data_IF_580696567534
#
_entry.id   IF_580696567534
#
_cell.length_a   1.000
_cell.length_b   1.000
_cell.length_c   1.000
_cell.angle_alpha   90.00
_cell.angle_beta   90.00
_cell.angle_gamma   90.00
#
_symmetry.space_group_name_H-M   'P 1'
#
loop_
_entity.id
_entity.type
_entity.pdbx_description
1 polymer ?
#
# COMPACT_ATOMS: atom_id res chain seq x y z
N UNK A 1 -8.57 12.78 -1.31
CA UNK A 1 -7.91 13.33 -2.53
C UNK A 1 -7.08 13.31 -2.99
N UNK A 2 -6.67 13.57 -4.38
CA UNK A 2 -5.51 13.41 -4.99
C UNK A 2 -3.83 14.46 -4.31
N UNK A 3 -2.84 14.22 -4.40
CA UNK A 3 -1.89 14.89 -3.54
C UNK A 3 -1.38 15.75 -5.18
N UNK A 4 -1.80 16.06 -6.29
CA UNK A 4 -1.81 16.98 -7.37
C UNK A 4 -2.97 17.80 -7.41
N UNK A 5 -3.79 18.04 -6.26
CA UNK A 5 -4.61 19.16 -6.29
C UNK A 5 -3.82 20.55 -6.39
N UNK A 6 -3.96 21.25 -6.88
CA UNK A 6 -3.18 22.75 -6.95
C UNK A 6 -2.71 23.01 -8.06
N UNK A 7 -1.71 23.89 -7.56
CA UNK A 7 -0.45 24.03 -8.96
C UNK A 7 0.19 22.93 -9.27
N UNK A 8 0.60 23.09 -10.77
CA UNK A 8 1.57 21.66 -10.74
C UNK A 8 3.25 22.57 -10.45
N UNK A 9 4.14 21.06 -10.27
CA UNK A 9 5.03 21.74 -10.15
C UNK A 9 6.21 21.20 -11.55
N UNK A 10 6.27 22.07 -12.89
CA UNK A 10 6.40 21.38 -13.67
C UNK A 10 7.64 20.96 -13.69
N UNK A 11 8.87 21.07 -12.85
CA UNK A 11 10.32 20.44 -12.65
C UNK A 11 9.91 18.95 -12.33
N UNK A 12 8.87 18.38 -11.04
CA UNK A 12 8.40 17.40 -10.85
C UNK A 12 8.20 16.07 -12.07
N UNK A 13 6.69 17.08 -12.83
CA UNK A 13 6.18 16.41 -13.51
C UNK A 13 5.12 16.85 -14.36
N UNK A 14 4.38 16.39 -15.47
CA UNK A 14 3.64 16.97 -16.10
C UNK A 14 2.19 17.11 -15.03
N UNK A 15 1.36 18.12 -15.66
CA UNK A 15 0.23 18.61 -15.09
C UNK A 15 -0.98 17.23 -15.17
N UNK A 16 -1.34 16.55 -15.76
CA UNK A 16 -1.79 15.16 -16.09
C UNK A 16 -1.25 13.94 -16.18
N UNK A 17 -0.57 13.52 -15.37
CA UNK A 17 0.36 12.33 -15.26
C UNK A 17 -0.44 10.69 -15.45
N UNK A 18 -0.59 9.67 -16.43
CA UNK A 18 -1.05 8.88 -16.74
C UNK A 18 -0.98 7.99 -15.10
N UNK A 19 -1.68 7.31 -14.72
CA UNK A 19 -1.90 6.51 -13.81
C UNK A 19 -2.70 5.06 -13.81
N UNK A 20 -2.29 5.19 -15.21
CA UNK A 20 -3.39 3.42 -15.42
C UNK A 20 -2.21 2.25 -14.44
N UNK A 21 -0.68 3.05 -14.79
CA UNK A 21 -0.18 1.79 -14.01
C UNK A 21 0.69 2.65 -13.15
N UNK A 22 0.32 2.36 -11.95
CA UNK A 22 0.84 3.43 -10.73
C UNK A 22 2.04 2.07 -10.39
N UNK A 23 1.74 1.35 -10.38
CA UNK A 23 2.62 0.05 -9.10
C UNK A 23 3.49 -0.91 -10.73
N UNK A 24 4.73 -1.31 -10.23
CA UNK A 24 5.44 -1.68 -11.58
C UNK A 24 5.23 -3.52 -11.46
N UNK A 25 5.35 -3.98 -12.58
CA UNK A 25 4.80 -5.40 -12.55
C UNK A 25 5.77 -6.25 -12.54
N UNK A 26 7.11 -5.61 -12.79
CA UNK A 26 8.16 -6.51 -12.80
C UNK A 26 8.72 -6.30 -11.29
N UNK A 27 8.33 -5.10 -10.28
CA UNK A 27 8.84 -4.71 -9.17
C UNK A 27 7.66 -6.17 -8.05
N UNK A 28 6.75 -6.32 -8.66
CA UNK A 28 5.89 -7.02 -7.97
C UNK A 28 6.40 -8.32 -8.32
N UNK A 29 6.65 -9.16 -9.55
CA UNK A 29 6.97 -10.33 -9.75
C UNK A 29 8.40 -10.36 -8.68
N UNK A 30 8.90 -9.65 -8.46
CA UNK A 30 10.76 -9.41 -8.18
C UNK A 30 9.57 -9.87 -6.08
N UNK A 31 9.25 -9.37 -6.06
CA UNK A 31 8.51 -9.47 -4.52
C UNK A 31 7.74 -10.63 -4.22
N UNK A 32 7.00 -11.19 -5.31
CA UNK A 32 6.30 -12.27 -4.92
C UNK A 32 7.60 -13.27 -5.14
N UNK A 33 8.72 -13.46 -6.18
CA UNK A 33 9.76 -14.33 -5.99
C UNK A 33 10.40 -13.99 -4.53
N UNK A 34 10.83 -12.91 -3.96
CA UNK A 34 11.24 -12.45 -2.57
C UNK A 34 10.17 -13.44 -1.57
N UNK A 35 9.12 -13.50 -1.57
CA UNK A 35 8.44 -13.74 -0.83
C UNK A 35 8.17 -15.71 -0.78
N UNK A 36 8.07 -16.21 -1.57
CA UNK A 36 8.16 -17.27 -2.22
C UNK A 36 9.95 -17.90 -2.01
N UNK A 37 10.78 -17.51 -1.95
CA UNK A 37 12.11 -17.62 -1.29
C UNK A 37 12.04 -17.80 0.41
N UNK A 38 11.12 -16.98 0.71
CA UNK A 38 11.71 -16.50 2.15
C UNK A 38 10.24 -17.34 3.23
N UNK A 39 9.45 -18.26 2.08
CA UNK A 39 8.36 -18.65 3.24
C UNK A 39 7.00 -17.84 3.30
N UNK A 40 6.82 -16.66 2.93
CA UNK A 40 6.15 -15.74 3.12
C UNK A 40 4.97 -15.91 2.26
N UNK A 41 3.75 -16.20 2.83
CA UNK A 41 2.74 -15.84 2.20
C UNK A 41 2.14 -14.27 2.28
N UNK A 42 2.10 -13.94 0.29
CA UNK A 42 2.36 -12.68 0.33
C UNK A 42 1.09 -12.64 -0.64
N UNK A 43 0.05 -11.71 -0.07
CA UNK A 43 -1.15 -11.49 -0.75
C UNK A 43 -1.37 -10.61 -1.69
N UNK A 44 -2.02 -10.18 -2.89
CA UNK A 44 -2.32 -8.76 -3.78
C UNK A 44 -3.85 -8.46 -4.00
N UNK A 45 -3.64 -7.37 -4.04
CA UNK A 45 -4.98 -6.71 -3.80
C UNK A 45 -5.06 -5.43 -4.40
N UNK A 46 -6.27 -4.14 -4.32
CA UNK A 46 -6.42 -3.70 -4.17
C UNK A 46 -6.65 -2.75 -2.57
N UNK A 47 -5.63 -1.79 -2.47
CA UNK A 47 -5.73 -0.93 -1.53
C UNK A 47 -6.01 0.29 -1.46
N UNK A 48 -7.29 0.94 -1.02
CA UNK A 48 -8.13 1.95 -0.73
C UNK A 48 -7.72 2.99 0.12
N UNK A 49 -7.20 4.04 -0.21
CA UNK A 49 -6.75 5.21 0.60
C UNK A 49 -8.05 5.94 1.05
N UNK A 50 -7.90 5.99 2.49
CA UNK A 50 -9.26 7.24 3.32
C UNK A 50 -8.55 8.72 3.81
N UNK A 51 -8.73 9.29 4.20
CA UNK A 51 -8.30 10.68 4.90
C UNK A 51 -7.93 10.19 6.30
N UNK A 52 -8.46 9.65 7.37
CA UNK A 52 -8.61 9.27 8.28
C UNK A 52 -9.06 10.91 9.25
N UNK A 53 -8.81 11.40 10.40
CA UNK A 53 -7.90 10.67 11.32
C UNK A 53 -8.43 9.24 11.86
N UNK A 54 -9.95 9.21 11.77
CA UNK A 54 -10.59 7.95 12.54
C UNK A 54 -10.44 6.64 11.82
N UNK A 55 -10.97 5.56 12.28
CA UNK A 55 -11.06 4.38 11.62
C UNK A 55 -12.62 4.61 10.73
N UNK A 56 -12.83 3.89 9.96
CA UNK A 56 -13.85 3.86 9.24
C UNK A 56 -15.12 2.88 9.92
N UNK A 57 -16.22 3.78 9.59
CA UNK A 57 -17.53 3.00 10.03
C UNK A 57 -18.26 1.68 9.15
N UNK A 58 -18.71 0.84 9.71
CA UNK A 58 -18.94 -0.71 9.09
C UNK A 58 -19.61 -0.02 7.54
N UNK A 59 -20.61 0.90 7.42
CA UNK A 59 -21.19 0.87 6.58
C UNK A 59 -20.03 1.91 5.24
N UNK A 60 -18.68 2.83 6.00
CA UNK A 60 -17.96 3.08 4.92
C UNK A 60 -16.75 1.79 4.45
N UNK A 61 -16.77 0.54 5.24
CA UNK A 61 -16.03 -0.56 4.73
C UNK A 61 -17.09 -1.44 3.68
N UNK A 62 -18.21 -1.48 4.28
CA UNK A 62 -19.17 -2.15 3.22
C UNK A 62 -18.99 -1.21 1.31
N UNK A 63 -18.82 0.23 1.80
CA UNK A 63 -18.70 0.68 0.55
C UNK A 63 -17.48 0.49 -0.33
N UNK A 64 -16.56 0.51 0.30
CA UNK A 64 -14.91 0.44 -0.16
C UNK A 64 -14.93 -1.14 -0.76
N UNK A 65 -15.75 -1.83 0.32
CA UNK A 65 -15.57 -3.40 -0.75
C UNK A 65 -16.46 -3.37 -1.71
N UNK A 66 -17.34 -2.47 -1.83
CA UNK A 66 -18.41 -2.71 -3.06
C UNK A 66 -17.62 -1.73 -4.58
N UNK A 67 -17.10 -0.96 -4.03
CA UNK A 67 -15.46 -0.19 -4.85
C UNK A 67 -14.58 -1.27 -5.52
N UNK A 68 -14.78 -2.11 -4.75
CA UNK A 68 -13.25 -3.55 -5.30
C UNK A 68 -11.99 -3.54 -4.51
N UNK A 69 -12.28 -2.68 -3.20
CA UNK A 69 -11.03 -2.33 -2.30
C UNK A 69 -11.05 -3.70 -1.28
N UNK A 70 -9.57 -4.36 -1.30
CA UNK A 70 -9.22 -5.58 -0.58
C UNK A 70 -8.85 -5.09 0.83
N UNK A 71 -8.05 -3.52 0.85
CA UNK A 71 -7.61 -3.50 2.19
C UNK A 71 -7.98 -1.80 2.02
N UNK A 72 -7.68 -1.20 3.43
CA UNK A 72 -8.23 -0.22 3.32
C UNK A 72 -6.76 0.12 4.32
N UNK A 73 -6.99 1.66 4.67
CA UNK A 73 -5.65 2.58 5.32
C UNK A 73 -5.44 3.90 4.97
N UNK A 74 -4.83 4.73 5.52
CA UNK A 74 -4.75 6.61 5.57
C UNK A 74 -3.40 6.42 4.93
N UNK A 75 -2.69 5.96 4.21
CA UNK A 75 -1.24 5.68 3.45
C UNK A 75 -1.11 5.45 2.38
N UNK A 76 -0.34 5.87 1.69
CA UNK A 76 0.50 4.56 0.61
C UNK A 76 0.32 4.96 -1.00
N UNK A 77 -1.43 5.33 -1.18
CA UNK A 77 -1.77 5.62 -2.59
C UNK A 77 -1.76 6.94 -2.69
N UNK A 78 -1.80 8.09 -1.82
CA UNK A 78 -1.21 9.96 -2.22
C UNK A 78 0.76 9.43 -2.49
N UNK A 79 1.28 8.51 -1.78
CA UNK A 79 2.40 8.82 -1.97
C UNK A 79 3.25 8.28 -3.15
N UNK A 80 2.61 7.06 -3.79
CA UNK A 80 2.59 6.50 -5.00
C UNK A 80 1.93 7.02 -6.31
N UNK A 81 0.99 7.93 -5.75
CA UNK A 81 0.69 9.00 -7.16
C UNK A 81 2.06 10.10 -7.17
N UNK A 82 2.43 10.74 -5.69
CA UNK A 82 3.65 11.80 -5.90
C UNK A 82 4.53 11.07 -6.73
N UNK A 83 5.26 10.26 -6.41
CA UNK A 83 6.31 8.89 -6.83
C UNK A 83 6.22 8.89 -8.25
N UNK A 84 4.81 8.35 -8.59
CA UNK A 84 4.72 7.85 -10.08
C UNK A 84 4.34 9.45 -10.74
N UNK A 85 3.80 10.48 -10.60
CA UNK A 85 4.14 11.90 -11.14
C UNK A 85 5.45 12.51 -11.83
N UNK A 86 6.61 12.15 -10.44
CA UNK A 86 8.27 12.64 -10.73
C UNK A 86 8.24 10.97 -11.65
N UNK A 87 8.07 10.57 -12.33
CA UNK A 87 8.54 9.18 -12.77
C UNK A 87 9.47 8.33 -12.50
N UNK A 88 9.00 8.00 -10.85
CA UNK A 88 9.47 6.90 -10.26
C UNK A 88 8.46 5.71 -10.30
N UNK A 89 9.55 4.58 -10.60
CA UNK A 89 9.25 3.24 -10.95
C UNK A 89 8.60 2.81 -9.51
N UNK A 90 7.28 2.54 -8.97
CA UNK A 90 6.50 2.16 -7.52
C UNK A 90 5.99 0.61 -7.23
N UNK A 91 6.55 -0.09 -5.93
CA UNK A 91 5.92 -0.67 -5.25
C UNK A 91 5.24 -0.41 -3.84
N UNK A 92 4.59 -0.93 -3.88
CA UNK A 92 3.53 -0.72 -2.08
C UNK A 92 3.63 -2.17 -1.87
N UNK A 93 4.03 -2.16 -0.13
CA UNK A 93 3.76 -3.45 0.34
C UNK A 93 3.36 -2.89 1.40
N UNK A 94 1.69 -3.25 2.05
CA UNK A 94 1.24 -3.16 3.21
C UNK A 94 0.93 -3.78 4.38
N UNK A 95 1.26 -4.12 5.39
CA UNK A 95 1.35 -5.02 6.53
C UNK A 95 -0.38 -4.65 7.15
N UNK A 96 -1.15 -5.86 6.52
CA UNK A 96 -2.22 -6.05 7.54
C UNK A 96 -2.28 -6.04 8.90
N UNK A 97 -2.70 -5.01 10.09
CA UNK A 97 -3.03 -5.08 11.08
C UNK A 97 -3.54 -5.89 12.09
N UNK A 98 -4.85 -5.96 11.04
CA UNK A 98 -6.42 -5.99 11.52
C UNK A 98 -7.51 -5.98 10.83
N UNK A 99 -8.75 -6.70 11.10
CA UNK A 99 -9.72 -6.73 9.93
C UNK A 99 -10.52 -5.15 10.23
N UNK A 100 -11.21 -5.00 9.17
CA UNK A 100 -11.49 -3.36 9.26
C UNK A 100 -13.30 -3.46 9.97
N UNK A 101 -13.69 -2.37 10.18
CA UNK A 101 -14.41 -2.31 11.08
C UNK A 101 -16.21 -2.93 10.57
N UNK A 102 -16.90 -3.66 11.45
CA UNK A 102 -17.95 -4.65 11.21
C UNK A 102 -17.43 -5.92 10.50
N UNK A 103 -15.99 -5.95 10.04
CA UNK A 103 -15.60 -7.09 10.13
C UNK A 103 -15.16 -8.38 11.17
N UNK A 104 -14.36 -7.19 11.99
CA UNK A 104 -13.90 -8.19 13.27
C UNK A 104 -14.91 -7.45 14.57
N UNK A 105 -15.47 -8.79 15.45
CA UNK A 105 -16.20 -8.35 16.61
C UNK A 105 -15.57 -7.75 17.61
N UNK A 106 -14.32 -6.77 17.31
CA UNK A 106 -13.82 -6.46 18.28
C UNK A 106 -13.79 -4.47 18.21
N UNK A 107 -13.88 -3.99 19.00
CA UNK A 107 -13.47 -2.05 18.47
C UNK A 107 -12.20 -2.33 17.99
N UNK A 108 -11.96 -1.29 17.13
CA UNK A 108 -10.19 -1.32 16.47
C UNK A 108 -9.74 0.16 17.43
N UNK A 109 -8.39 -0.63 17.77
CA UNK A 109 -7.28 0.54 19.00
C UNK A 109 -6.14 0.51 18.16
N UNK A 110 -5.79 1.75 18.47
CA UNK A 110 -4.06 2.10 18.14
C UNK A 110 -3.02 0.69 18.37
N UNK A 111 -3.12 0.34 19.77
CA UNK A 111 -2.59 -0.37 20.12
C UNK A 111 -2.13 -2.05 19.44
N UNK A 112 -3.58 -2.56 19.22
CA UNK A 112 -3.46 -4.01 18.03
C UNK A 112 -2.81 -3.83 17.50
N UNK A 113 -2.83 -2.57 16.25
CA UNK A 113 -2.44 -2.02 15.26
C UNK A 113 -0.93 -2.39 15.47
N UNK A 114 -0.32 -1.41 16.15
CA UNK A 114 1.03 -1.77 16.86
C UNK A 114 1.81 -2.73 17.18
N UNK A 115 1.10 -3.47 17.97
CA UNK A 115 1.15 -5.28 18.50
C UNK A 115 1.11 -5.89 17.04
N UNK A 116 0.62 -5.88 16.22
CA UNK A 116 0.21 -7.01 15.23
C UNK A 116 1.92 -6.55 14.31
N UNK A 117 1.85 -5.55 14.02
CA UNK A 117 3.07 -4.50 13.37
C UNK A 117 4.36 -4.94 13.93
N UNK A 118 4.67 -4.99 15.26
CA UNK A 118 5.87 -5.51 15.57
C UNK A 118 6.22 -6.82 15.74
N UNK A 119 4.65 -7.64 15.99
CA UNK A 119 4.67 -9.34 15.48
C UNK A 119 5.74 -9.43 14.22
N UNK A 120 5.34 -8.85 12.96
CA UNK A 120 5.41 -9.15 11.59
C UNK A 120 6.64 -8.00 10.94
N UNK A 121 7.24 -7.11 11.66
CA UNK A 121 8.11 -6.33 11.40
C UNK A 121 9.31 -7.38 11.26
N UNK A 122 9.74 -8.44 11.58
CA UNK A 122 10.95 -9.24 11.68
C UNK A 122 11.14 -9.74 9.95
N UNK A 123 10.22 -10.55 9.75
CA UNK A 123 9.25 -10.83 8.69
C UNK A 123 9.64 -9.94 7.42
N UNK A 124 8.37 -8.85 7.54
CA UNK A 124 8.35 -7.75 6.73
C UNK A 124 9.81 -7.27 6.31
N UNK A 125 10.64 -6.65 7.42
CA UNK A 125 12.31 -6.37 7.16
C UNK A 125 12.97 -7.34 5.70
N UNK A 126 13.13 -8.61 6.02
CA UNK A 126 13.47 -9.64 5.72
C UNK A 126 13.07 -9.41 3.62
N UNK A 127 11.45 -9.31 3.93
CA UNK A 127 10.60 -9.32 2.34
C UNK A 127 11.21 -8.15 2.00
N UNK A 128 11.36 -7.08 2.50
CA UNK A 128 11.99 -5.55 1.83
C UNK A 128 13.11 -5.42 1.55
N UNK A 129 14.06 -6.18 2.21
CA UNK A 129 15.45 -6.61 1.94
C UNK A 129 15.31 -7.28 0.60
N UNK A 130 15.05 -8.04 0.69
CA UNK A 130 14.79 -9.22 -0.47
C UNK A 130 14.54 -8.47 -1.80
N UNK A 131 13.42 -8.10 -1.19
CA UNK A 131 12.64 -7.60 -2.86
C UNK A 131 13.74 -5.95 -3.71
N UNK A 132 14.66 -5.47 -2.65
CA UNK A 132 15.19 -4.29 -3.38
C UNK A 132 16.38 -4.94 -3.57
N UNK A 133 17.00 -5.74 -2.93
CA UNK A 133 18.17 -6.98 -3.82
C UNK A 133 17.29 -7.23 -4.97
N UNK A 134 16.16 -8.09 -5.49
CA UNK A 134 16.42 -8.04 -6.24
C UNK A 134 16.03 -7.31 -7.68
N UNK A 135 15.37 -6.17 -7.05
CA UNK A 135 15.26 -5.02 -8.03
C UNK A 135 16.49 -4.18 -8.55
N UNK A 136 17.64 -4.41 -7.40
CA UNK A 136 18.80 -3.52 -7.57
C UNK A 136 19.69 -4.43 -8.60
N UNK A 137 19.39 -5.43 -9.06
CA UNK A 137 19.80 -6.52 -9.91
C UNK A 137 18.94 -6.15 -11.91
N UNK A 138 17.95 -5.10 -11.48
CA UNK A 138 17.40 -5.09 -12.74
C UNK A 138 17.70 -3.49 -13.41
N UNK A 139 18.34 -2.94 -12.43
CA UNK A 139 18.74 -1.47 -12.96
C UNK A 139 19.99 -1.65 -13.52
#
# INVERSE_FOLDING_TARGET
>A
PSPLIGPNIDELGTRFPDMSQIYDLEFQKIARKAAASLDIDLMEGVYLQLTGPQYESPQEIAMCRTLGADAVGMSTACEAIAARHMGMRVIGISCITNLAAGISPQPLCHAEVQEAADMVAPQFKKLVAATIQGIAKTL
#
